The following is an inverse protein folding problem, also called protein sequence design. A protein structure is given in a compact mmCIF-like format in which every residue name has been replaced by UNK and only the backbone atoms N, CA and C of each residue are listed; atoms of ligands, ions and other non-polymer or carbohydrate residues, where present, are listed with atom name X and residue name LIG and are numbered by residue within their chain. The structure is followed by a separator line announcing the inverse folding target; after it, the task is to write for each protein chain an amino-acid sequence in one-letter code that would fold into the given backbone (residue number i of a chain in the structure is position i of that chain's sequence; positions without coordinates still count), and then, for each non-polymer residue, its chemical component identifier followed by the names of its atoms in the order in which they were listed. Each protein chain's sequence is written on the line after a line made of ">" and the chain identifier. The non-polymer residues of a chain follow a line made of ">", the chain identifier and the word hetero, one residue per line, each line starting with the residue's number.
data_IF_848971602899
#
_entry.id   IF_848971602899
#
_cell.length_a   1.000
_cell.length_b   1.000
_cell.length_c   1.000
_cell.angle_alpha   90.00
_cell.angle_beta   90.00
_cell.angle_gamma   90.00
#
_symmetry.space_group_name_H-M   'P 1'
#
loop_
_entity.id
_entity.type
_entity.pdbx_description
1 polymer ?
#
# COMPACT_ATOMS: atom_id res chain seq x y z
N UNK A 1 -50.32 -16.45 -37.47
CA UNK A 1 -49.26 -15.54 -37.17
C UNK A 1 -49.28 -14.84 -35.98
N UNK A 2 -48.08 -15.44 -35.34
CA UNK A 2 -47.63 -15.23 -34.08
C UNK A 2 -46.09 -15.22 -33.68
N UNK A 3 -45.78 -13.88 -33.44
CA UNK A 3 -44.23 -13.56 -33.44
C UNK A 3 -43.40 -13.89 -32.51
N UNK A 4 -43.03 -14.88 -32.29
CA UNK A 4 -42.17 -15.52 -31.50
C UNK A 4 -40.64 -14.52 -31.13
N UNK A 5 -40.96 -13.56 -30.54
CA UNK A 5 -39.39 -12.55 -30.37
C UNK A 5 -39.16 -13.46 -28.87
N UNK A 6 -38.20 -14.56 -29.32
CA UNK A 6 -36.82 -15.00 -28.10
C UNK A 6 -36.11 -13.93 -27.63
N UNK A 7 -36.30 -12.90 -26.98
CA UNK A 7 -34.96 -11.83 -26.48
C UNK A 7 -34.52 -12.57 -25.43
N UNK A 8 -33.94 -13.76 -24.84
CA UNK A 8 -33.01 -13.78 -24.61
C UNK A 8 -32.23 -13.85 -24.49
N UNK A 9 -31.68 -12.50 -24.64
CA UNK A 9 -30.10 -11.56 -24.47
C UNK A 9 -29.76 -11.88 -22.82
N UNK A 10 -29.83 -13.27 -22.39
CA UNK A 10 -28.78 -13.54 -21.48
C UNK A 10 -27.77 -12.71 -21.48
N UNK A 11 -27.81 -10.97 -20.54
CA UNK A 11 -26.63 -9.86 -20.63
C UNK A 11 -26.02 -10.38 -19.30
N UNK A 12 -25.25 -11.73 -19.57
CA UNK A 12 -23.99 -12.02 -19.04
C UNK A 12 -23.58 -10.56 -18.53
N UNK A 13 -24.03 -10.84 -17.11
CA UNK A 13 -23.32 -9.29 -15.92
C UNK A 13 -22.14 -9.27 -16.17
N UNK A 14 -21.49 -7.70 -16.65
CA UNK A 14 -20.21 -7.47 -16.72
C UNK A 14 -19.24 -8.31 -15.40
N UNK A 15 -18.00 -9.42 -16.15
CA UNK A 15 -17.15 -9.79 -14.99
C UNK A 15 -16.25 -8.94 -14.43
N UNK A 16 -16.63 -9.26 -13.09
CA UNK A 16 -16.09 -8.53 -11.91
C UNK A 16 -14.83 -8.66 -11.50
N UNK A 17 -13.04 -8.21 -12.00
CA UNK A 17 -12.10 -8.61 -11.10
C UNK A 17 -11.90 -9.12 -9.91
N UNK A 18 -12.55 -8.13 -9.31
CA UNK A 18 -12.94 -8.90 -7.28
C UNK A 18 -13.06 -10.09 -7.04
N UNK A 19 -14.18 -10.40 -8.24
CA UNK A 19 -14.58 -12.03 -8.09
C UNK A 19 -13.77 -12.95 -8.59
N UNK A 20 -12.83 -12.63 -9.37
CA UNK A 20 -11.60 -13.86 -9.94
C UNK A 20 -10.77 -13.36 -9.17
N UNK A 21 -10.54 -12.35 -8.29
CA UNK A 21 -9.14 -12.24 -7.55
C UNK A 21 -9.34 -11.82 -5.71
N UNK A 22 -11.17 -12.67 -5.69
CA UNK A 22 -11.40 -12.53 -3.97
C UNK A 22 -10.25 -12.71 -2.48
N UNK A 23 -9.46 -13.88 -3.17
CA UNK A 23 -9.02 -14.14 -2.01
C UNK A 23 -7.52 -13.43 -2.12
N UNK A 24 -7.23 -12.47 -2.79
CA UNK A 24 -6.29 -11.19 -3.42
C UNK A 24 -6.24 -10.11 -2.52
N UNK A 25 -7.73 -9.59 -3.01
CA UNK A 25 -8.47 -8.79 -2.50
C UNK A 25 -9.08 -8.67 -0.76
N UNK A 26 -8.97 -10.23 -0.60
CA UNK A 26 -9.33 -10.33 0.97
C UNK A 26 -7.74 -10.11 1.67
N UNK A 27 -6.67 -10.61 1.03
CA UNK A 27 -5.35 -10.32 1.74
C UNK A 27 -4.69 -9.06 2.07
N UNK A 28 -5.04 -8.31 0.74
CA UNK A 28 -4.84 -7.04 0.51
C UNK A 28 -5.39 -5.95 1.70
N UNK A 29 -6.57 -6.33 2.07
CA UNK A 29 -7.58 -5.28 2.80
C UNK A 29 -6.80 -5.66 3.93
N UNK A 30 -6.10 -6.84 4.70
CA UNK A 30 -6.56 -7.26 5.80
C UNK A 30 -4.93 -7.09 6.30
N UNK A 31 -3.90 -6.72 5.42
CA UNK A 31 -2.74 -6.84 5.93
C UNK A 31 -3.04 -5.37 5.80
N UNK A 32 -3.57 -4.35 4.98
CA UNK A 32 -3.66 -2.76 5.14
C UNK A 32 -4.36 -2.20 6.52
N UNK A 33 -5.16 -2.97 6.33
CA UNK A 33 -5.48 -2.88 7.73
C UNK A 33 -5.11 -3.29 9.25
N UNK A 34 -3.96 -3.84 8.96
CA UNK A 34 -2.67 -4.43 10.19
C UNK A 34 -1.72 -3.14 9.78
N UNK A 35 -1.51 -2.79 8.90
CA UNK A 35 -0.48 -1.85 8.82
C UNK A 35 -1.25 -0.35 9.65
N UNK A 36 -2.13 -0.16 9.41
CA UNK A 36 -2.86 1.44 9.70
C UNK A 36 -3.17 1.35 11.32
N UNK A 37 -3.52 -0.13 12.16
CA UNK A 37 -3.53 -0.38 13.23
C UNK A 37 -2.47 -0.22 13.95
N UNK A 38 -1.09 -0.43 13.46
CA UNK A 38 -0.18 -0.31 14.07
C UNK A 38 -0.02 1.19 14.22
N UNK A 39 0.11 1.72 12.86
CA UNK A 39 0.40 3.15 13.04
C UNK A 39 -0.51 4.08 13.50
N UNK A 40 -1.94 3.72 13.60
CA UNK A 40 -2.98 4.23 14.52
C UNK A 40 -2.37 3.96 15.92
N UNK A 41 -1.55 3.12 17.05
CA UNK A 41 -0.95 3.25 18.06
C UNK A 41 0.07 4.17 17.65
N UNK A 42 0.75 4.78 17.38
CA UNK A 42 1.78 5.95 17.49
C UNK A 42 1.09 7.23 17.41
N UNK A 43 1.69 8.62 18.01
CA UNK A 43 1.69 9.30 18.42
C UNK A 43 2.44 10.16 16.97
N UNK A 44 1.83 11.23 16.37
CA UNK A 44 2.67 12.17 15.73
C UNK A 44 4.17 12.25 15.43
N UNK A 45 4.91 12.44 16.54
CA UNK A 45 6.22 12.68 16.85
C UNK A 45 6.74 11.24 16.64
N UNK A 46 6.04 10.14 17.33
CA UNK A 46 6.63 8.65 17.18
C UNK A 46 6.67 7.99 15.86
N UNK A 47 6.01 8.56 14.96
CA UNK A 47 5.73 8.13 13.07
C UNK A 47 6.47 8.46 12.60
N UNK A 48 7.34 10.00 13.18
CA UNK A 48 8.02 10.84 12.48
C UNK A 48 9.54 11.12 13.19
N UNK A 49 9.88 9.80 14.44
CA UNK A 49 11.04 9.54 14.82
C UNK A 49 11.85 8.73 13.78
N UNK A 50 13.23 8.87 13.66
CA UNK A 50 13.76 7.77 13.39
C UNK A 50 14.42 6.36 14.27
N UNK A 51 14.77 5.91 13.25
CA UNK A 51 14.80 4.25 13.75
C UNK A 51 14.26 3.44 13.20
N UNK A 52 13.06 3.27 12.73
CA UNK A 52 12.78 2.33 11.86
C UNK A 52 13.32 1.18 10.65
N UNK A 53 13.99 2.13 10.24
CA UNK A 53 15.57 1.42 9.72
C UNK A 53 16.80 2.29 10.26
N UNK A 54 17.69 1.47 10.19
CA UNK A 54 18.67 1.86 11.21
C UNK A 54 19.97 3.18 9.87
N UNK A 55 19.78 2.43 8.85
CA UNK A 55 20.09 3.08 7.45
C UNK A 55 19.21 2.58 6.53
N UNK A 56 19.07 3.78 5.91
CA UNK A 56 19.04 5.11 5.75
C UNK A 56 18.32 5.80 6.70
N UNK A 57 17.91 5.19 8.25
CA UNK A 57 17.28 6.14 9.20
C UNK A 57 15.78 6.49 9.15
N UNK A 58 15.15 5.69 8.49
CA UNK A 58 13.95 6.04 7.93
C UNK A 58 13.17 5.72 9.41
N UNK A 59 11.68 6.46 9.33
CA UNK A 59 10.81 6.59 10.33
C UNK A 59 9.61 5.81 10.03
N UNK A 60 8.74 5.68 10.56
CA UNK A 60 7.50 5.47 10.11
C UNK A 60 6.82 5.72 9.08
N UNK A 61 6.56 7.43 9.11
CA UNK A 61 6.36 8.28 8.06
C UNK A 61 6.85 8.14 6.77
N UNK A 62 8.43 7.74 6.71
CA UNK A 62 8.86 7.32 5.39
C UNK A 62 8.67 5.71 5.14
N UNK A 63 8.44 5.01 5.66
CA UNK A 63 7.75 3.98 5.34
C UNK A 63 6.04 3.88 5.10
N UNK A 64 5.19 4.75 4.96
CA UNK A 64 4.08 4.87 4.78
C UNK A 64 4.59 5.55 3.24
N UNK A 65 5.47 6.29 3.50
CA UNK A 65 5.69 7.09 1.82
C UNK A 65 6.06 6.44 1.01
N UNK A 66 6.89 5.48 1.67
CA UNK A 66 7.27 4.30 0.46
C UNK A 66 6.44 3.09 -0.12
N UNK A 67 5.58 2.84 0.70
CA UNK A 67 4.45 2.22 0.53
C UNK A 67 3.30 2.93 -0.53
N UNK A 68 3.18 4.01 -0.21
CA UNK A 68 2.29 4.93 -1.28
C UNK A 68 2.66 5.13 -2.59
N UNK A 69 4.59 5.22 -2.85
CA UNK A 69 5.35 5.51 -4.61
C UNK A 69 5.12 4.05 -4.76
N UNK A 70 5.14 3.13 -4.19
CA UNK A 70 4.86 1.99 -4.71
C UNK A 70 3.83 1.19 -5.44
N UNK A 71 2.43 1.63 -4.72
CA UNK A 71 1.08 1.88 -4.67
C UNK A 71 0.80 2.87 -6.16
N UNK A 72 1.10 4.00 -6.44
CA UNK A 72 1.25 5.15 -7.27
C UNK A 72 2.33 4.24 -8.55
N UNK A 73 3.03 3.70 -8.35
CA UNK A 73 3.68 2.75 -9.47
C UNK A 73 2.98 1.62 -9.92
N UNK A 74 2.45 0.58 -9.65
CA UNK A 74 1.49 -0.51 -9.94
C UNK A 74 -0.03 0.17 -10.50
N UNK A 75 -0.47 1.35 -10.28
CA UNK A 75 -1.56 1.98 -11.03
C UNK A 75 -1.12 2.14 -12.15
N UNK A 76 0.16 3.03 -12.43
CA UNK A 76 0.44 3.36 -13.86
C UNK A 76 0.79 2.00 -14.53
N UNK A 77 1.33 1.23 -14.26
CA UNK A 77 1.80 0.08 -14.83
C UNK A 77 0.42 -1.00 -15.18
N UNK A 78 -0.93 -1.14 -14.37
CA UNK A 78 -2.02 -1.20 -14.31
C UNK A 78 -3.22 -0.65 -15.49
N UNK A 79 -2.56 0.79 -15.54
CA UNK A 79 -3.31 1.57 -16.50
C UNK A 79 -2.65 1.06 -18.01
N UNK A 80 -1.15 1.23 -17.89
CA UNK A 80 -0.45 0.54 -19.50
C UNK A 80 -1.06 -1.25 -19.63
N UNK A 81 -1.09 -1.62 -18.92
CA UNK A 81 -1.82 -2.67 -18.93
C UNK A 81 -3.02 -2.70 -19.93
N UNK A 82 -4.28 -2.30 -19.21
CA UNK A 82 -5.60 -1.85 -19.64
C UNK A 82 -5.36 -1.32 -20.81
N UNK A 83 -4.45 -0.43 -21.05
CA UNK A 83 -4.26 0.88 -22.51
C UNK A 83 -3.18 -0.61 -23.34
N UNK A 84 -2.65 -1.53 -23.32
CA UNK A 84 -1.90 -2.53 -24.20
C UNK A 84 -0.81 -2.22 -24.45
N UNK A 85 -0.35 -0.86 -23.74
CA UNK A 85 1.23 -0.67 -24.42
C UNK A 85 2.21 -1.11 -22.78
N UNK A 86 2.03 -1.37 -21.77
CA UNK A 86 3.06 -2.55 -21.11
C UNK A 86 3.62 -3.13 -21.15
N UNK A 87 4.93 -2.50 -21.03
CA UNK A 87 6.29 -3.11 -21.49
C UNK A 87 6.96 -3.80 -19.89
N UNK A 88 6.95 -4.98 -19.70
CA UNK A 88 8.18 -5.32 -18.59
C UNK A 88 9.06 -4.79 -18.74
N UNK A 89 9.83 -4.24 -17.60
CA UNK A 89 10.85 -3.58 -17.43
C UNK A 89 11.70 -4.03 -15.52
N UNK A 90 12.52 -4.25 -16.12
CA UNK A 90 12.97 -4.03 -13.83
C UNK A 90 12.98 -2.61 -13.71
N UNK A 91 12.37 -2.81 -12.06
CA UNK A 91 12.63 -1.57 -11.73
C UNK A 91 13.75 -1.18 -10.46
N UNK A 92 14.40 0.46 -11.00
CA UNK A 92 15.30 0.44 -10.13
C UNK A 92 15.09 0.67 -8.98
N UNK A 93 14.77 0.11 -7.92
CA UNK A 93 14.40 -0.38 -7.03
C UNK A 93 14.75 0.86 -6.02
N UNK A 94 16.45 0.47 -5.28
CA UNK A 94 17.08 1.17 -4.47
C UNK A 94 17.10 3.02 -5.51
N UNK A 95 17.06 3.14 -6.25
CA UNK A 95 17.19 4.38 -7.38
C UNK A 95 15.83 5.15 -6.81
N UNK A 96 14.57 4.43 -6.93
CA UNK A 96 13.23 5.22 -6.33
C UNK A 96 13.37 4.81 -5.23
N UNK A 97 13.38 4.03 -4.25
CA UNK A 97 13.19 3.95 -2.66
C UNK A 97 14.49 5.36 -2.42
N UNK A 98 15.58 5.93 -2.96
CA UNK A 98 16.74 7.04 -2.37
C UNK A 98 15.24 8.76 -2.78
N UNK A 99 15.08 8.26 -3.99
CA UNK A 99 14.43 9.28 -4.82
C UNK A 99 13.05 9.47 -3.96
N UNK A 100 12.27 8.91 -3.55
CA UNK A 100 10.91 8.74 -2.59
C UNK A 100 11.38 9.24 -1.21
N UNK A 101 12.12 9.01 -0.34
CA UNK A 101 12.56 9.72 0.51
C UNK A 101 12.89 10.95 0.87
N UNK A 102 14.08 11.14 -0.28
CA UNK A 102 14.05 12.81 -0.86
C UNK A 102 13.29 13.79 -0.83
N UNK A 103 12.51 13.56 -1.53
CA UNK A 103 11.14 14.12 -1.19
C UNK A 103 9.75 14.39 -0.99
N UNK A 104 10.04 12.72 0.42
CA UNK A 104 8.96 13.18 1.20
C UNK A 104 9.24 13.30 3.22
N UNK A 105 10.79 13.54 2.52
CA UNK A 105 11.51 12.67 4.09
C UNK A 105 11.06 14.16 5.17
N UNK A 106 10.72 15.71 4.72
CA UNK A 106 10.92 16.65 5.37
C UNK A 106 8.75 17.11 5.40
N UNK A 107 8.40 15.93 4.57
CA UNK A 107 6.70 16.29 4.89
C UNK A 107 6.15 16.20 5.82
N UNK A 108 5.23 16.85 5.95
CA UNK A 108 4.10 16.90 6.95
C UNK A 108 3.40 14.95 6.61
N UNK A 109 3.21 14.61 8.15
CA UNK A 109 2.38 13.16 8.69
C UNK A 109 1.17 13.34 7.92
N UNK A 110 0.30 13.88 7.59
CA UNK A 110 -1.19 14.57 7.64
C UNK A 110 -0.89 14.21 5.59
N UNK A 111 -0.13 15.04 5.18
CA UNK A 111 0.56 14.99 4.01
C UNK A 111 0.60 13.53 3.05
N UNK A 112 1.74 13.17 3.86
CA UNK A 112 1.76 11.63 3.47
C UNK A 112 1.09 10.80 3.66
N UNK A 113 0.25 10.85 4.46
CA UNK A 113 -1.14 10.02 4.33
C UNK A 113 -2.02 9.67 3.47
N UNK A 114 -2.33 11.07 3.50
CA UNK A 114 -3.44 11.69 2.82
C UNK A 114 -2.93 10.97 1.11
N UNK A 115 -1.45 11.14 0.89
CA UNK A 115 -0.94 10.66 -0.41
C UNK A 115 -0.95 9.23 -0.22
N UNK A 116 -0.72 8.46 0.16
CA UNK A 116 -0.29 7.26 0.60
C UNK A 116 -2.03 6.24 0.62
N UNK A 117 -2.86 6.93 1.30
CA UNK A 117 -4.24 6.73 0.74
C UNK A 117 -5.10 6.92 -0.26
N UNK A 118 -4.49 7.88 -0.90
CA UNK A 118 -5.12 8.21 -2.10
C UNK A 118 -4.27 6.89 -3.21
N UNK A 119 -3.34 7.01 -3.25
CA UNK A 119 -2.64 6.00 -4.08
C UNK A 119 -3.11 4.41 -3.93
N UNK A 120 -3.27 4.02 -3.11
CA UNK A 120 -3.63 2.65 -2.88
C UNK A 120 -5.16 2.95 -3.67
N UNK A 121 -6.02 3.92 -2.97
CA UNK A 121 -7.41 3.72 -3.84
C UNK A 121 -7.15 3.79 -5.25
N UNK A 122 -6.82 5.03 -5.90
CA UNK A 122 -6.25 4.71 -7.74
C UNK A 122 -5.59 3.55 -7.82
N UNK A 123 -4.87 2.96 -7.18
CA UNK A 123 -4.58 1.83 -7.95
C UNK A 123 -5.42 0.56 -7.48
N UNK A 124 -6.60 0.82 -6.76
CA UNK A 124 -7.19 -0.63 -6.44
C UNK A 124 -7.95 -0.30 -7.79
N UNK A 125 -8.62 1.27 -7.70
CA UNK A 125 -9.84 1.43 -8.38
C UNK A 125 -8.96 0.76 -10.05
N UNK A 126 -8.25 1.25 -10.40
CA UNK A 126 -7.22 0.79 -12.02
C UNK A 126 -7.61 -0.59 -12.32
N UNK A 127 -7.24 -1.21 -10.89
CA UNK A 127 -7.32 -3.17 -11.10
C UNK A 127 -9.05 -3.27 -11.02
N UNK A 128 -9.43 -2.63 -10.61
CA UNK A 128 -11.28 -3.28 -10.30
C UNK A 128 -11.75 -2.72 -11.69
N UNK A 129 -11.45 -1.57 -12.53
CA UNK A 129 -11.77 -1.05 -13.38
C UNK A 129 -11.46 -2.11 -14.97
N UNK A 130 -10.38 -3.28 -14.93
CA UNK A 130 -9.87 -4.21 -16.09
C UNK A 130 -11.09 -4.60 -16.44
N UNK A 131 -11.17 -4.33 -17.79
CA UNK A 131 -12.24 -5.21 -18.42
C UNK A 131 -12.76 -6.79 -18.42
N UNK A 132 -11.35 -7.33 -17.98
CA UNK A 132 -10.96 -8.89 -17.67
C UNK A 132 -10.04 -9.09 -16.76
N UNK A 133 -9.63 -10.54 -16.31
CA UNK A 133 -8.63 -10.13 -15.47
C UNK A 133 -7.40 -10.58 -16.23
N UNK A 134 -6.25 -9.99 -15.86
CA UNK A 134 -5.22 -9.83 -16.05
C UNK A 134 -4.27 -10.20 -15.15
N UNK A 135 -2.91 -11.81 -15.48
CA UNK A 135 -1.82 -11.70 -13.99
C UNK A 135 -0.60 -11.05 -14.20
N UNK A 136 -0.69 -9.59 -15.23
CA UNK A 136 0.60 -9.20 -14.92
C UNK A 136 -0.16 -7.80 -13.91
N UNK A 137 -1.30 -7.72 -14.02
CA UNK A 137 -2.04 -6.46 -13.34
C UNK A 137 -2.22 -7.23 -11.40
N UNK A 138 -2.41 -8.08 -11.76
CA UNK A 138 -2.79 -8.64 -10.83
C UNK A 138 -1.41 -9.19 -9.69
N UNK A 139 -0.35 -9.72 -10.28
CA UNK A 139 1.06 -9.92 -9.75
C UNK A 139 1.46 -7.98 -9.66
N UNK A 140 1.30 -6.94 -10.11
CA UNK A 140 1.41 -5.89 -9.66
C UNK A 140 0.38 -5.20 -8.10
N UNK A 141 -0.96 -5.63 -8.09
CA UNK A 141 -0.73 -5.73 -6.53
C UNK A 141 -0.87 -5.94 -5.66
N UNK A 142 0.20 -7.66 -6.19
CA UNK A 142 0.55 -8.06 -5.17
C UNK A 142 1.98 -7.63 -4.21
N UNK A 143 3.20 -7.36 -5.44
CA UNK A 143 4.20 -7.19 -5.29
C UNK A 143 4.15 -5.35 -4.58
N UNK A 144 3.14 -4.16 -4.81
CA UNK A 144 2.94 -3.36 -4.62
C UNK A 144 1.93 -2.95 -3.39
N UNK A 145 1.04 -3.85 -2.92
CA UNK A 145 0.34 -3.77 -2.25
C UNK A 145 0.42 -5.11 -1.07
N UNK A 146 -0.03 -6.42 -1.24
CA UNK A 146 -0.28 -7.39 -0.12
C UNK A 146 1.30 -8.17 0.53
N UNK A 147 1.57 -7.81 -0.68
CA UNK A 147 2.93 -8.99 -0.27
C UNK A 147 4.12 -7.75 0.13
N UNK A 148 3.90 -6.53 -0.03
CA UNK A 148 5.08 -5.55 0.20
C UNK A 148 4.50 -4.96 1.55
N UNK A 149 3.03 -4.84 2.29
CA UNK A 149 2.73 -4.76 3.30
C UNK A 149 3.07 -6.25 4.10
N UNK A 150 3.18 -7.23 3.61
CA UNK A 150 4.10 -8.11 4.75
C UNK A 150 5.24 -8.44 4.83
N UNK A 151 6.39 -7.46 4.11
CA UNK A 151 7.80 -7.70 4.36
C UNK A 151 7.54 -6.70 5.57
N UNK A 152 7.10 -5.99 5.52
CA UNK A 152 6.88 -4.85 6.57
C UNK A 152 6.38 -5.19 7.26
N UNK A 153 5.26 -5.32 7.73
CA UNK A 153 4.94 -5.85 8.54
C UNK A 153 5.56 -6.27 10.06
N UNK A 154 6.19 -6.84 9.79
CA UNK A 154 7.11 -7.92 11.38
C UNK A 154 7.97 -6.88 11.92
N UNK A 155 8.62 -6.17 10.94
CA UNK A 155 10.08 -4.92 11.40
C UNK A 155 8.41 -3.62 12.27
N UNK A 156 7.73 -3.12 11.34
CA UNK A 156 7.05 -2.26 12.00
C UNK A 156 6.24 -2.60 13.38
N UNK A 157 5.90 -3.70 13.76
CA UNK A 157 5.26 -3.79 15.15
C UNK A 157 6.29 -4.10 15.94
N UNK A 158 7.26 -4.55 15.50
CA UNK A 158 8.19 -4.87 16.73
C UNK A 158 8.90 -3.29 16.97
N UNK A 159 9.19 -2.57 15.70
CA UNK A 159 9.20 -1.24 16.35
C UNK A 159 8.17 0.15 16.92
N UNK A 160 7.15 -0.05 16.73
CA UNK A 160 5.54 0.10 17.28
C UNK A 160 5.73 -0.47 18.81
N UNK A 161 6.03 -1.53 19.10
CA UNK A 161 6.08 -2.02 20.60
C UNK A 161 7.45 -1.29 21.39
N UNK A 162 8.64 -1.33 20.99
CA UNK A 162 9.80 -0.35 21.19
C UNK A 162 9.50 1.06 21.49
N UNK A 163 8.86 1.73 20.66
CA UNK A 163 8.22 3.14 21.00
C UNK A 163 7.03 2.95 21.87
N UNK A 164 6.37 2.36 22.06
CA UNK A 164 5.25 2.03 23.10
C UNK A 164 5.55 1.90 25.03
N UNK A 165 6.75 0.76 24.76
CA UNK A 165 7.30 0.64 26.17
C UNK A 165 8.32 1.85 26.34
N UNK A 166 9.17 2.36 25.33
CA UNK A 166 9.84 3.63 25.69
C UNK A 166 8.38 4.53 26.09
N UNK A 167 7.91 4.89 25.94
CA UNK A 167 6.86 5.53 26.33
C UNK A 167 6.00 5.33 27.64
N UNK A 168 5.77 4.03 28.13
CA UNK A 168 5.60 3.63 29.15
C UNK A 168 6.47 3.38 30.27
N UNK A 169 7.93 3.34 30.51
CA UNK A 169 8.69 3.20 31.10
C UNK A 169 9.09 5.12 32.05
N UNK A 170 9.26 4.68 33.20
CA UNK A 170 8.82 5.44 34.29
C UNK A 170 9.96 5.93 34.19
N UNK A 171 10.30 7.63 34.21
CA UNK A 171 11.28 8.45 33.85
C UNK A 171 12.11 8.32 34.89
N UNK A 172 12.92 7.78 35.04
CA UNK A 172 13.98 7.86 36.24
C UNK A 172 14.30 8.57 36.90
N UNK A 173 13.85 9.70 37.95
CA UNK A 173 14.55 10.61 38.10
C UNK A 173 16.11 10.72 38.44
N UNK A 174 16.76 11.72 37.66
CA UNK A 174 17.74 11.65 37.76
C UNK A 174 18.13 12.57 38.95
N UNK A 175 17.35 12.81 39.73
CA UNK A 175 17.88 13.95 41.31
C UNK A 175 18.27 12.95 42.53
N UNK A 176 18.68 11.89 42.58
CA UNK A 176 19.28 11.41 43.99
C UNK A 176 20.24 11.36 43.39
N UNK A 177 21.49 11.80 44.44
CA UNK A 177 22.73 11.74 44.37
C UNK A 177 23.23 10.42 45.31
#
# INVERSE_FOLDING_TARGET
>A
MQNELDRSTSKSLPWRVEEAYAAEVEVERARWKAITAFVELLTEEERSAPGYFRDPGWSVKDLIAHLGAWMAEARVQILDIAARSYVPHEAEIDARNAATLAATHDEPWDRVWARTTGARAWMLEAWFGLSRPDEAANQWIRKAGAEHYGEHLSRLRDWVAELVDLRTRPKVDERDP
#
